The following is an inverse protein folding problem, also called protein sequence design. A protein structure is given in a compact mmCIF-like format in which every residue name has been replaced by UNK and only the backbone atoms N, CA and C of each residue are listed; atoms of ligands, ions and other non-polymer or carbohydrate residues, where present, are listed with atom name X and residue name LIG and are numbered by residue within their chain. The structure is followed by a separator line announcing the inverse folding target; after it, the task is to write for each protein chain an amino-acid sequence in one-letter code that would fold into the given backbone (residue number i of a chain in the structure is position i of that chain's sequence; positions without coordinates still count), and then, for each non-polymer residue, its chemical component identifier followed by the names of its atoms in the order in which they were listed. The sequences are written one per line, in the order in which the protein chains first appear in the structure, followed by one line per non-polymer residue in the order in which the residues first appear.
data_IF_793297948973
#
_entry.id   IF_793297948973
#
_cell.length_a   1.000
_cell.length_b   1.000
_cell.length_c   1.000
_cell.angle_alpha   90.00
_cell.angle_beta   90.00
_cell.angle_gamma   90.00
#
_symmetry.space_group_name_H-M   'P 1'
#
loop_
_entity.id
_entity.type
_entity.pdbx_description
1 polymer ?
#
# COMPACT_ATOMS: atom_id res chain seq x y z
N UNK A 1 -0.81 6.55 -20.78
CA UNK A 1 -1.81 6.40 -21.41
C UNK A 1 -2.14 5.11 -21.66
N UNK A 2 -2.48 4.33 -21.00
CA UNK A 2 -3.05 2.51 -20.79
C UNK A 2 -3.59 2.85 -21.81
N UNK A 3 -3.87 1.56 -22.69
CA UNK A 3 -3.87 0.69 -23.99
C UNK A 3 -5.36 -0.15 -23.27
N UNK A 4 -6.07 -0.55 -24.39
CA UNK A 4 -7.81 -1.12 -24.25
C UNK A 4 -6.60 -2.61 -23.56
N UNK A 5 -6.37 -3.12 -24.51
CA UNK A 5 -5.18 -4.33 -23.99
C UNK A 5 -4.58 -4.52 -22.87
N UNK A 6 -4.19 -3.27 -22.26
CA UNK A 6 -3.56 -3.06 -20.63
C UNK A 6 -4.85 -3.21 -19.84
N UNK A 7 -5.45 -2.57 -19.97
CA UNK A 7 -6.89 -2.46 -19.29
C UNK A 7 -7.21 -4.16 -18.79
N UNK A 8 -7.77 -4.67 -20.21
CA UNK A 8 -8.00 -6.47 -20.40
C UNK A 8 -7.01 -7.14 -19.76
N UNK A 9 -6.01 -7.07 -20.04
CA UNK A 9 -4.69 -7.48 -18.99
C UNK A 9 -5.17 -7.36 -17.43
N UNK A 10 -5.14 -6.33 -16.83
CA UNK A 10 -5.64 -5.75 -15.51
C UNK A 10 -6.70 -6.88 -15.41
N UNK A 11 -7.85 -7.31 -15.48
CA UNK A 11 -8.85 -8.00 -15.67
C UNK A 11 -8.32 -9.69 -15.44
N UNK A 12 -7.47 -10.29 -17.07
CA UNK A 12 -7.09 -11.49 -16.53
C UNK A 12 -6.17 -11.80 -15.77
N UNK A 13 -5.52 -10.99 -15.03
CA UNK A 13 -4.28 -10.92 -14.16
C UNK A 13 -5.76 -11.03 -12.61
N UNK A 14 -6.50 -10.19 -12.65
CA UNK A 14 -7.32 -10.28 -11.39
C UNK A 14 -8.23 -11.61 -11.14
N UNK A 15 -8.46 -12.12 -12.05
CA UNK A 15 -8.99 -13.43 -12.43
C UNK A 15 -7.97 -14.38 -11.75
N UNK A 16 -6.56 -14.17 -11.79
CA UNK A 16 -5.69 -15.11 -11.59
C UNK A 16 -4.99 -15.88 -13.09
N UNK A 17 -5.25 -15.85 -13.86
CA UNK A 17 -4.50 -16.04 -15.51
C UNK A 17 -3.24 -16.02 -15.16
N UNK A 18 -2.41 -16.77 -16.11
CA UNK A 18 -1.10 -17.14 -15.93
C UNK A 18 -0.58 -15.67 -16.94
N UNK A 19 0.55 -15.23 -17.28
CA UNK A 19 1.01 -14.15 -18.19
C UNK A 19 1.03 -14.64 -19.56
N UNK A 20 1.21 -16.58 -19.83
CA UNK A 20 0.91 -17.14 -20.89
C UNK A 20 -0.44 -17.15 -21.31
N UNK A 21 -1.33 -17.24 -20.67
CA UNK A 21 -2.95 -17.71 -21.18
C UNK A 21 -3.30 -15.84 -21.39
N UNK A 22 -3.32 -15.23 -20.59
CA UNK A 22 -3.32 -13.85 -20.83
C UNK A 22 -3.08 -13.48 -22.29
N UNK A 23 -1.12 -13.88 -22.64
CA UNK A 23 -0.82 -13.10 -23.66
C UNK A 23 -1.63 -14.13 -25.08
N UNK A 24 -2.33 -14.96 -24.94
CA UNK A 24 -2.79 -16.00 -26.12
C UNK A 24 -4.14 -15.16 -26.27
N UNK A 25 -4.70 -14.97 -24.63
CA UNK A 25 -6.51 -14.34 -24.85
C UNK A 25 -6.48 -13.00 -25.51
N UNK A 26 -5.00 -12.28 -25.60
CA UNK A 26 -5.22 -10.74 -26.23
C UNK A 26 -4.16 -10.72 -26.78
N UNK A 27 -4.17 -11.71 -28.04
CA UNK A 27 -2.96 -12.16 -29.25
C UNK A 27 -1.86 -11.07 -29.19
N UNK A 28 -1.27 -11.53 -28.21
CA UNK A 28 0.30 -10.60 -28.28
C UNK A 28 1.23 -11.66 -27.59
N UNK A 29 2.54 -11.05 -27.45
CA UNK A 29 3.64 -11.91 -27.02
C UNK A 29 4.15 -11.92 -25.49
N UNK A 30 4.39 -13.30 -24.95
CA UNK A 30 4.57 -13.36 -23.60
C UNK A 30 5.13 -11.83 -22.84
N UNK A 31 6.24 -11.70 -23.39
CA UNK A 31 7.25 -10.79 -22.96
C UNK A 31 6.67 -9.35 -23.18
N UNK A 32 5.58 -8.95 -24.37
CA UNK A 32 4.74 -7.95 -23.97
C UNK A 32 3.91 -7.79 -22.47
N UNK A 33 3.81 -8.49 -22.26
CA UNK A 33 2.74 -8.52 -20.76
C UNK A 33 3.76 -8.43 -20.03
N UNK A 34 5.08 -9.02 -19.89
CA UNK A 34 5.92 -9.00 -18.91
C UNK A 34 6.12 -7.43 -18.79
N UNK A 35 6.58 -6.53 -20.12
CA UNK A 35 6.40 -5.82 -19.98
C UNK A 35 5.67 -4.75 -19.48
N UNK A 36 4.23 -4.79 -19.55
CA UNK A 36 3.63 -4.22 -19.59
C UNK A 36 3.23 -3.83 -18.14
N UNK A 37 3.67 -5.19 -17.59
CA UNK A 37 3.72 -5.35 -15.64
C UNK A 37 4.83 -4.72 -15.02
N UNK A 38 5.61 -4.38 -15.49
CA UNK A 38 6.86 -3.66 -15.56
C UNK A 38 6.60 -2.15 -15.06
N UNK A 39 5.83 -1.32 -15.80
CA UNK A 39 5.10 -0.35 -16.37
C UNK A 39 4.87 0.59 -14.99
N UNK A 40 5.17 1.48 -14.38
CA UNK A 40 4.58 1.94 -13.62
C UNK A 40 3.06 2.85 -13.60
N UNK A 41 2.60 3.28 -14.41
CA UNK A 41 1.10 3.60 -15.19
C UNK A 41 0.47 2.45 -14.71
N UNK A 42 1.54 1.55 -15.29
CA UNK A 42 0.22 -0.13 -15.26
C UNK A 42 0.08 -0.50 -13.62
N UNK A 43 1.42 -0.44 -12.92
CA UNK A 43 1.01 -0.83 -11.67
C UNK A 43 0.09 0.01 -10.33
N UNK A 44 0.24 1.23 -11.03
CA UNK A 44 -0.52 2.06 -10.30
C UNK A 44 -1.98 1.87 -10.58
N UNK A 45 -2.57 2.01 -11.58
CA UNK A 45 -3.95 1.91 -11.93
C UNK A 45 -4.13 0.25 -11.71
N UNK A 46 -3.49 -0.68 -11.87
CA UNK A 46 -3.77 -2.01 -11.12
C UNK A 46 -4.18 -2.05 -10.06
N UNK A 47 -3.16 -1.83 -8.98
CA UNK A 47 -3.38 -1.41 -7.72
C UNK A 47 -4.63 -0.43 -7.21
N UNK A 48 -4.99 0.79 -8.39
CA UNK A 48 -6.12 1.11 -7.59
C UNK A 48 -7.29 0.84 -7.82
N UNK A 49 -7.53 -0.08 -8.52
CA UNK A 49 -8.61 -1.37 -9.87
C UNK A 49 -8.67 -2.45 -8.29
N UNK A 50 -7.48 -3.32 -8.07
CA UNK A 50 -7.53 -3.98 -6.89
C UNK A 50 -8.34 -3.33 -5.99
N UNK A 51 -7.98 -2.46 -5.35
CA UNK A 51 -8.18 -1.73 -3.68
C UNK A 51 -9.25 -1.77 -4.14
N UNK A 52 -10.31 -0.55 -4.88
CA UNK A 52 -11.42 -0.75 -5.32
C UNK A 52 -12.61 -2.00 -4.90
N UNK A 53 -11.76 -2.84 -6.01
CA UNK A 53 -12.57 -4.31 -6.10
C UNK A 53 -12.30 -4.82 -4.22
N UNK A 54 -11.19 -4.78 -3.58
CA UNK A 54 -11.07 -5.31 -2.89
C UNK A 54 -12.12 -4.46 -1.73
N UNK A 55 -12.10 -3.08 -1.79
CA UNK A 55 -13.27 -2.25 -0.63
C UNK A 55 -14.58 -3.03 -0.84
N UNK A 56 -15.02 -3.41 -2.11
CA UNK A 56 -16.49 -3.75 -1.65
C UNK A 56 -16.58 -5.14 -1.53
N UNK A 57 -15.69 -5.99 -1.27
CA UNK A 57 -15.29 -7.26 -0.56
C UNK A 57 -15.18 -7.74 0.74
N UNK A 58 -14.45 -5.92 1.21
CA UNK A 58 -14.20 -6.18 2.56
C UNK A 58 -15.34 -6.64 3.60
N UNK A 59 -16.68 -6.14 3.31
CA UNK A 59 -17.42 -6.36 4.57
C UNK A 59 -17.48 -7.92 4.49
N UNK A 60 -17.88 -8.44 3.37
CA UNK A 60 -18.15 -10.24 3.08
C UNK A 60 -16.93 -11.03 3.76
N UNK A 61 -15.73 -10.17 3.89
CA UNK A 61 -14.33 -10.97 4.28
C UNK A 61 -14.32 -10.55 5.91
N UNK A 62 -14.74 -9.48 6.29
CA UNK A 62 -15.05 -9.24 7.53
C UNK A 62 -15.96 -10.39 8.13
N UNK A 63 -16.89 -10.25 7.47
CA UNK A 63 -18.05 -11.19 8.06
C UNK A 63 -17.75 -12.47 8.50
N UNK A 64 -16.96 -13.14 6.81
CA UNK A 64 -16.60 -14.01 7.26
C UNK A 64 -15.07 -14.57 8.17
N UNK A 65 -14.42 -13.98 8.20
CA UNK A 65 -13.59 -13.84 9.12
C UNK A 65 -14.16 -13.95 10.96
N UNK A 66 -14.86 -12.91 11.38
CA UNK A 66 -15.78 -13.24 12.51
C UNK A 66 -16.43 -14.91 12.17
N UNK A 67 -17.07 -14.83 11.63
CA UNK A 67 -17.59 -16.47 11.92
C UNK A 67 -16.53 -17.72 11.78
N UNK A 68 -15.05 -17.23 11.60
CA UNK A 68 -14.09 -18.23 11.92
C UNK A 68 -13.45 -17.72 12.97
N UNK A 69 -13.35 -16.82 12.92
CA UNK A 69 -12.63 -16.81 14.71
C UNK A 69 -14.01 -17.21 15.48
N UNK A 70 -14.75 -16.75 15.92
CA UNK A 70 -16.00 -17.26 16.52
C UNK A 70 -15.60 -18.94 16.73
N UNK A 71 -15.84 -19.69 15.53
CA UNK A 71 -16.30 -20.97 15.43
C UNK A 71 -14.60 -21.88 15.71
N UNK A 72 -13.76 -20.92 15.59
CA UNK A 72 -12.27 -21.65 15.28
C UNK A 72 -11.53 -21.53 16.62
N UNK A 73 -11.64 -20.55 17.02
CA UNK A 73 -10.81 -19.57 17.94
C UNK A 73 -9.73 -19.23 17.50
N UNK A 74 -9.53 -18.45 16.14
CA UNK A 74 -8.39 -17.99 15.82
C UNK A 74 -8.11 -16.82 16.69
N UNK A 75 -7.37 -16.51 17.26
CA UNK A 75 -7.01 -15.39 18.38
C UNK A 75 -6.16 -14.38 17.19
N UNK A 76 -5.55 -14.79 16.30
CA UNK A 76 -4.95 -14.13 15.20
C UNK A 76 -5.92 -12.72 15.01
N UNK A 77 -6.99 -13.85 14.04
CA UNK A 77 -8.09 -12.54 13.51
C UNK A 77 -8.88 -11.89 14.15
N UNK A 78 -8.89 -12.61 15.53
CA UNK A 78 -10.04 -11.39 16.73
C UNK A 78 -9.12 -10.52 16.55
N UNK A 79 -7.77 -10.54 16.70
CA UNK A 79 -6.89 -9.40 17.11
C UNK A 79 -7.00 -8.51 16.46
N UNK A 80 -7.05 -8.93 14.97
CA UNK A 80 -7.13 -7.84 13.76
C UNK A 80 -8.49 -7.87 13.34
N UNK A 81 -9.51 -8.35 14.18
CA UNK A 81 -10.83 -7.52 13.44
C UNK A 81 -10.92 -6.59 14.49
N UNK A 82 -10.39 -6.42 15.64
CA UNK A 82 -10.68 -5.80 16.81
C UNK A 82 -9.40 -4.56 16.48
N UNK A 83 -8.32 -4.89 16.03
CA UNK A 83 -8.11 -3.66 15.30
C UNK A 83 -8.24 -2.93 14.49
N UNK A 84 -8.82 -3.66 13.35
CA UNK A 84 -9.58 -2.50 12.18
C UNK A 84 -10.85 -1.63 12.28
N UNK A 85 -11.50 -2.39 13.43
CA UNK A 85 -12.82 -1.61 14.41
C UNK A 85 -12.47 -0.63 15.18
N UNK A 86 -11.20 -0.40 15.68
CA UNK A 86 -10.81 0.63 16.16
C UNK A 86 -10.76 0.33 17.48
N UNK A 87 -11.11 -0.81 18.15
CA UNK A 87 -10.91 -1.41 19.36
C UNK A 87 -9.61 -2.29 19.89
N UNK A 88 -8.95 -2.20 18.92
CA UNK A 88 -7.59 -1.93 19.71
C UNK A 88 -6.49 -1.27 18.77
N UNK A 89 -6.05 -0.44 19.36
CA UNK A 89 -4.75 0.62 18.76
C UNK A 89 -3.31 -0.04 19.10
N UNK A 90 -2.78 -0.53 18.05
CA UNK A 90 -0.96 -0.72 18.09
C UNK A 90 -0.28 0.53 19.03
N UNK A 91 -0.53 0.39 19.99
CA UNK A 91 0.68 1.43 21.00
C UNK A 91 2.05 0.97 20.23
N UNK A 92 2.64 2.30 19.65
CA UNK A 92 4.01 2.04 19.31
C UNK A 92 4.58 3.08 20.28
N UNK A 93 4.95 2.23 20.57
CA UNK A 93 6.03 2.94 21.77
C UNK A 93 7.82 3.57 21.25
N UNK A 94 7.71 4.46 20.52
CA UNK A 94 8.94 4.85 20.36
C UNK A 94 9.82 4.94 21.20
N UNK A 95 10.78 4.44 21.88
CA UNK A 95 11.90 4.94 22.66
C UNK A 95 12.58 5.93 21.34
N UNK A 96 12.72 6.59 21.34
CA UNK A 96 13.53 7.33 20.77
C UNK A 96 14.79 7.78 21.47
N UNK A 97 15.86 7.05 21.50
CA UNK A 97 17.24 6.83 21.58
C UNK A 97 17.85 7.84 21.12
N UNK A 98 17.59 9.12 20.69
CA UNK A 98 17.93 10.61 20.63
C UNK A 98 18.26 11.66 21.87
N UNK A 99 18.20 11.05 22.68
CA UNK A 99 18.66 11.44 24.15
C UNK A 99 19.92 11.32 24.19
N UNK A 100 20.60 12.37 23.31
CA UNK A 100 21.94 13.03 23.01
C UNK A 100 22.95 13.35 22.17
N UNK A 101 21.71 14.15 21.24
CA UNK A 101 22.39 14.65 19.87
C UNK A 101 21.89 15.99 19.53
N UNK A 102 20.86 16.51 20.38
CA UNK A 102 19.72 17.51 19.48
C UNK A 102 19.71 18.62 20.54
N UNK A 103 20.76 19.03 20.92
CA UNK A 103 20.75 20.81 21.68
C UNK A 103 21.83 21.59 20.84
N UNK A 104 22.74 20.76 20.09
CA UNK A 104 23.44 21.52 19.24
C UNK A 104 23.13 22.13 17.45
N UNK A 105 22.31 21.51 16.94
CA UNK A 105 21.62 21.78 15.64
C UNK A 105 20.81 23.15 15.94
N UNK A 106 19.67 23.17 17.09
CA UNK A 106 18.80 23.88 16.69
C UNK A 106 20.02 25.30 17.34
N UNK A 107 20.37 25.15 18.01
CA UNK A 107 21.43 26.84 18.64
C UNK A 107 22.06 26.85 16.95
N UNK A 108 22.72 26.35 16.12
CA UNK A 108 23.78 26.20 15.41
C UNK A 108 22.60 26.83 13.86
N UNK A 109 21.42 26.58 14.14
CA UNK A 109 20.37 26.76 12.71
C UNK A 109 19.89 28.54 13.22
N UNK A 110 19.70 28.60 14.61
CA UNK A 110 19.09 29.70 15.29
C UNK A 110 20.30 30.69 14.81
N UNK A 111 21.63 30.32 15.15
CA UNK A 111 22.91 31.46 15.08
C UNK A 111 22.85 32.21 13.21
N UNK A 112 22.55 31.28 12.20
CA UNK A 112 22.57 31.29 10.82
C UNK A 112 21.08 32.01 10.64
N UNK A 113 20.26 31.93 11.23
CA UNK A 113 18.86 32.53 10.62
C UNK A 113 19.19 34.07 11.05
N UNK A 114 20.26 34.38 11.99
CA UNK A 114 20.34 36.00 12.63
C UNK A 114 20.93 36.17 12.03
N UNK A 115 22.71 35.90 11.24
CA UNK A 115 23.41 36.32 9.93
C UNK A 115 22.53 36.51 8.92
N UNK A 116 22.18 35.51 8.67
CA UNK A 116 20.89 36.36 7.11
C UNK A 116 20.08 37.42 7.52
N UNK A 117 19.71 37.37 8.62
CA UNK A 117 18.68 38.86 9.11
C UNK A 117 19.20 39.99 9.20
N UNK A 118 20.79 40.00 9.82
CA UNK A 118 21.40 41.09 9.68
C UNK A 118 22.07 41.33 8.32
N UNK A 119 22.70 40.19 7.48
CA UNK A 119 22.88 41.01 5.87
C UNK A 119 21.75 41.52 4.56
N UNK A 120 20.54 41.43 5.05
CA UNK A 120 19.34 41.62 4.89
C UNK A 120 19.02 43.43 4.86
N UNK A 121 19.84 44.04 5.78
CA UNK A 121 19.22 45.54 6.60
C UNK A 121 20.22 46.39 6.19
#
# INVERSE_FOLDING_TARGET
MLNEKQYQLMDYVAEGKTNIEAAELLGVHRNTISNWRRQPEWQEEFKRRVIERTHSRLPQLLDAMMDEAIKNGNAAMSKLLLQVNGLLTDKVEVESKSAGKGSGDIDAMRAEIERFRREKR
#
